data_IF_325272153497
#
_entry.id   IF_325272153497
#
_cell.length_a   1.000
_cell.length_b   1.000
_cell.length_c   1.000
_cell.angle_alpha   90.00
_cell.angle_beta   90.00
_cell.angle_gamma   90.00
#
_symmetry.space_group_name_H-M   'P 1'
#
loop_
_entity.id
_entity.type
_entity.pdbx_description
1 polymer ?
#
# COMPACT_ATOMS: atom_id res chain seq x y z
N UNK A 1 -0.14 4.38 -13.84
CA UNK A 1 1.40 3.68 -14.98
C UNK A 1 0.72 2.77 -15.02
N UNK A 2 -0.38 1.59 -15.13
CA UNK A 2 -0.61 0.55 -15.89
C UNK A 2 -0.38 1.20 -17.17
N UNK A 3 -1.17 2.15 -17.72
CA UNK A 3 -1.62 2.69 -19.08
C UNK A 3 -0.17 3.18 -19.76
N UNK A 4 0.78 3.38 -19.20
CA UNK A 4 2.52 3.94 -19.09
C UNK A 4 2.91 2.59 -19.74
N UNK A 5 2.45 1.39 -19.00
CA UNK A 5 3.50 0.27 -19.29
C UNK A 5 2.42 -0.54 -20.19
N UNK A 6 1.21 -0.22 -20.84
CA UNK A 6 0.69 -0.71 -21.63
C UNK A 6 1.32 -0.09 -23.01
N UNK A 7 1.53 1.30 -23.21
CA UNK A 7 2.33 1.82 -23.93
C UNK A 7 3.81 1.64 -24.32
N UNK A 8 4.12 1.10 -23.33
CA UNK A 8 5.64 0.60 -23.35
C UNK A 8 5.73 -0.90 -24.10
N UNK A 9 4.91 -1.43 -23.45
CA UNK A 9 4.51 -2.87 -24.34
C UNK A 9 4.01 -2.90 -25.83
N UNK A 10 3.19 -2.04 -26.05
CA UNK A 10 2.86 -1.90 -27.48
C UNK A 10 4.08 -1.61 -28.19
N UNK A 11 5.15 -0.04 -27.79
CA UNK A 11 6.00 0.72 -28.10
C UNK A 11 7.12 -1.12 -28.17
N UNK A 12 7.30 -1.50 -27.58
CA UNK A 12 8.61 -2.65 -27.84
C UNK A 12 7.94 -3.89 -29.02
N UNK A 13 6.59 -4.29 -28.66
CA UNK A 13 6.09 -4.79 -30.05
C UNK A 13 6.10 -4.59 -30.97
N UNK A 14 6.21 -2.90 -31.64
CA UNK A 14 6.16 -2.63 -33.10
C UNK A 14 7.87 -2.33 -33.42
N UNK A 15 8.54 -2.19 -32.36
CA UNK A 15 10.16 -1.84 -32.09
C UNK A 15 10.70 -3.49 -32.78
N UNK A 16 10.03 -4.37 -32.65
CA UNK A 16 10.38 -5.80 -32.67
C UNK A 16 11.23 -6.60 -32.17
N UNK A 17 11.30 -5.87 -30.57
CA UNK A 17 12.42 -5.86 -29.15
C UNK A 17 11.72 -7.70 -29.11
N UNK A 18 12.26 -8.63 -28.42
CA UNK A 18 11.96 -9.72 -27.63
C UNK A 18 11.39 -9.64 -26.37
N UNK A 19 10.21 -9.98 -26.72
CA UNK A 19 9.24 -10.11 -25.27
C UNK A 19 9.51 -10.63 -24.51
N UNK A 20 9.41 -9.72 -23.23
CA UNK A 20 9.66 -10.85 -21.53
C UNK A 20 8.14 -11.68 -21.18
N UNK A 21 8.09 -11.27 -20.11
CA UNK A 21 7.31 -11.81 -19.59
C UNK A 21 5.69 -11.05 -19.92
N UNK A 22 4.82 -11.94 -20.25
CA UNK A 22 3.34 -11.22 -20.80
C UNK A 22 3.06 -10.40 -22.08
N UNK A 23 4.30 -10.48 -22.67
CA UNK A 23 4.96 -9.63 -23.66
C UNK A 23 5.24 -8.12 -23.12
N UNK A 24 5.52 -7.87 -21.78
CA UNK A 24 6.39 -6.87 -21.73
C UNK A 24 7.96 -6.73 -22.12
N UNK A 25 8.72 -5.54 -22.58
CA UNK A 25 10.07 -5.63 -22.42
C UNK A 25 11.19 -5.94 -21.37
N UNK A 26 12.02 -6.87 -21.89
CA UNK A 26 12.52 -6.74 -20.29
C UNK A 26 13.23 -5.65 -19.14
N UNK A 27 13.22 -4.73 -20.24
CA UNK A 27 13.58 -3.41 -19.39
C UNK A 27 12.50 -2.88 -18.81
N UNK A 28 11.38 -3.25 -18.64
CA UNK A 28 10.26 -2.66 -17.88
C UNK A 28 10.23 -2.20 -16.44
N UNK A 29 10.83 -2.99 -15.64
CA UNK A 29 11.41 -2.58 -14.22
C UNK A 29 12.33 -1.62 -14.16
N UNK A 30 13.30 -1.41 -14.83
CA UNK A 30 14.26 -0.12 -15.08
C UNK A 30 13.58 1.02 -15.37
N UNK A 31 12.32 0.98 -16.46
CA UNK A 31 12.14 1.85 -16.82
C UNK A 31 11.03 2.59 -15.55
N UNK A 32 10.39 1.72 -14.73
CA UNK A 32 9.83 1.78 -14.10
C UNK A 32 10.52 2.56 -12.63
N UNK A 33 11.45 2.25 -12.33
CA UNK A 33 12.44 2.41 -11.13
C UNK A 33 12.65 4.14 -12.13
N UNK A 34 13.38 3.90 -12.69
CA UNK A 34 13.32 5.39 -13.80
C UNK A 34 12.10 6.51 -13.10
N UNK A 35 11.21 5.94 -13.32
CA UNK A 35 10.33 6.84 -13.26
C UNK A 35 10.04 7.11 -12.29
N UNK A 36 10.11 6.46 -10.95
CA UNK A 36 9.76 6.53 -9.54
C UNK A 36 10.88 7.41 -8.79
N UNK A 37 12.07 7.02 -9.18
CA UNK A 37 12.81 7.61 -8.42
C UNK A 37 13.21 9.14 -9.03
N UNK A 38 12.35 10.00 -9.68
CA UNK A 38 11.64 11.59 -9.90
C UNK A 38 11.41 12.02 -8.60
N UNK A 39 10.95 10.67 -7.90
CA UNK A 39 9.92 11.55 -6.54
C UNK A 39 11.04 11.28 -5.74
N UNK A 40 11.13 12.86 -4.60
CA UNK A 40 12.22 13.08 -3.67
C UNK A 40 12.24 14.29 -3.13
N UNK A 41 12.97 14.48 -1.83
CA UNK A 41 13.52 16.07 -1.40
C UNK A 41 14.75 16.29 -1.79
N UNK A 42 15.14 17.62 -2.41
CA UNK A 42 16.36 18.22 -3.20
C UNK A 42 16.59 19.44 -2.77
N UNK A 43 17.79 20.05 -2.67
CA UNK A 43 17.78 21.17 -2.24
C UNK A 43 17.94 22.01 -4.20
N UNK A 44 17.23 23.35 -3.72
CA UNK A 44 17.58 23.65 -5.22
C UNK A 44 18.72 24.43 -5.36
N UNK A 45 18.99 24.19 -6.57
CA UNK A 45 20.14 25.39 -6.96
C UNK A 45 19.52 26.91 -7.43
N UNK A 46 20.69 27.94 -6.48
CA UNK A 46 20.58 28.93 -6.10
C UNK A 46 20.82 29.70 -5.06
N UNK A 47 20.99 30.88 -4.63
CA UNK A 47 21.59 31.75 -3.45
C UNK A 47 21.17 31.05 -2.56
N UNK A 48 19.90 30.78 -1.93
CA UNK A 48 19.09 30.05 -1.10
C UNK A 48 18.73 29.22 -0.70
N UNK A 49 18.94 28.61 0.35
CA UNK A 49 18.98 27.09 0.74
C UNK A 49 17.57 26.45 0.66
N UNK A 50 17.03 26.64 -0.68
CA UNK A 50 15.07 26.21 -0.34
C UNK A 50 15.61 24.75 -0.56
N UNK A 51 14.59 23.77 -0.61
CA UNK A 51 14.65 22.75 -0.55
C UNK A 51 13.29 22.26 -1.19
N UNK A 52 13.21 21.40 -1.75
CA UNK A 52 11.67 21.02 -3.27
C UNK A 52 11.88 19.74 -2.82
N UNK A 53 10.34 19.57 -3.14
CA UNK A 53 9.73 18.04 -2.79
C UNK A 53 9.42 17.56 -4.15
N UNK A 54 9.33 16.56 -4.71
CA UNK A 54 8.11 15.84 -5.34
C UNK A 54 7.62 14.54 -4.82
N UNK A 55 6.01 14.22 -4.97
CA UNK A 55 5.71 12.81 -4.40
C UNK A 55 4.92 12.66 -5.74
N UNK A 56 5.57 10.78 -5.79
CA UNK A 56 4.55 10.33 -6.83
C UNK A 56 4.06 9.05 -6.42
N UNK A 57 2.38 9.17 -7.17
CA UNK A 57 1.54 8.34 -6.40
C UNK A 57 1.20 7.98 -7.39
N UNK A 58 1.29 6.95 -8.07
CA UNK A 58 1.34 5.67 -9.06
C UNK A 58 0.07 4.61 -8.67
N UNK A 59 -0.79 4.59 -9.24
CA UNK A 59 -2.00 4.10 -9.69
C UNK A 59 -1.86 2.87 -10.57
N UNK A 60 -1.89 1.76 -9.89
CA UNK A 60 -1.51 0.15 -10.84
C UNK A 60 -2.81 -0.80 -11.15
N UNK A 61 -3.56 -1.11 -12.09
CA UNK A 61 -4.79 -1.85 -12.01
C UNK A 61 -4.70 -3.08 -12.35
N UNK A 62 -4.20 -3.87 -11.91
CA UNK A 62 -3.98 -4.83 -12.37
C UNK A 62 -5.00 -6.20 -12.89
N UNK A 63 -4.82 -6.79 -14.28
CA UNK A 63 -6.31 -7.15 -14.72
C UNK A 63 -6.49 -8.30 -13.84
N UNK A 64 -7.61 -8.67 -13.70
CA UNK A 64 -8.81 -9.16 -12.59
C UNK A 64 -8.05 -9.17 -11.08
N UNK A 65 -7.61 -8.09 -10.63
CA UNK A 65 -7.34 -8.11 -9.49
C UNK A 65 -5.60 -9.11 -8.86
N UNK A 66 -5.18 -9.85 -10.10
CA UNK A 66 -4.09 -10.51 -9.55
C UNK A 66 -2.73 -9.67 -9.71
N UNK A 67 -2.29 -9.61 -8.44
CA UNK A 67 -0.87 -9.14 -8.13
C UNK A 67 0.51 -9.50 -8.76
N UNK A 68 0.23 -10.79 -9.23
CA UNK A 68 1.31 -11.53 -9.67
C UNK A 68 1.16 -10.81 -11.11
N UNK A 69 1.27 -10.02 -11.50
CA UNK A 69 1.25 -10.04 -13.15
C UNK A 69 2.47 -8.65 -13.07
N UNK A 70 3.33 -8.76 -14.07
CA UNK A 70 4.85 -8.07 -14.06
C UNK A 70 4.65 -6.46 -13.79
N UNK A 71 3.76 -5.79 -14.10
CA UNK A 71 3.72 -4.54 -13.86
C UNK A 71 3.75 -4.36 -12.16
N UNK A 72 2.57 -5.50 -11.82
CA UNK A 72 2.23 -4.77 -10.38
C UNK A 72 3.82 -5.00 -9.59
N UNK A 73 4.34 -6.61 -9.58
CA UNK A 73 5.26 -6.95 -9.14
C UNK A 73 6.73 -6.28 -9.50
N UNK A 74 6.82 -5.62 -10.90
CA UNK A 74 7.67 -4.44 -10.59
C UNK A 74 7.90 -3.30 -9.65
N UNK A 75 6.30 -2.78 -9.93
CA UNK A 75 5.90 -1.48 -9.03
C UNK A 75 6.33 -1.74 -7.11
N UNK A 76 5.77 -2.86 -6.97
CA UNK A 76 5.96 -3.51 -5.70
C UNK A 76 7.51 -3.27 -4.92
N UNK A 77 8.61 -4.15 -5.96
CA UNK A 77 9.90 -3.78 -5.65
C UNK A 77 10.39 -2.59 -5.62
N UNK A 78 9.42 -1.43 -6.19
CA UNK A 78 10.56 -0.32 -6.36
C UNK A 78 9.54 0.56 -5.46
N UNK A 79 8.50 0.52 -5.01
CA UNK A 79 7.79 1.76 -3.78
C UNK A 79 7.66 1.23 -2.81
N UNK A 80 7.84 2.50 -2.13
CA UNK A 80 8.45 1.96 -0.45
C UNK A 80 6.88 1.92 0.28
N UNK A 81 5.96 2.61 -0.16
CA UNK A 81 4.43 2.95 0.26
C UNK A 81 3.36 1.80 -0.92
N UNK A 82 3.00 1.20 -0.30
CA UNK A 82 1.67 0.21 -0.55
C UNK A 82 0.00 0.62 -0.31
N UNK A 83 -1.02 1.14 -0.81
CA UNK A 83 -1.84 1.35 -0.86
C UNK A 83 -2.99 0.26 -1.80
N UNK A 84 -3.49 -0.78 -0.40
CA UNK A 84 -3.99 -2.19 -1.38
C UNK A 84 -5.61 -1.71 -1.07
N UNK A 85 -6.09 -1.15 -2.52
CA UNK A 85 -7.38 -1.09 -3.06
C UNK A 85 -8.37 -2.36 -2.84
N UNK A 86 -9.36 -2.06 -1.87
CA UNK A 86 -10.39 -3.28 -1.70
C UNK A 86 -11.80 -3.44 -2.45
N UNK A 87 -12.09 -4.03 -3.11
CA UNK A 87 -13.64 -4.28 -3.87
C UNK A 87 -14.54 -4.19 -2.42
N UNK A 88 -13.84 -5.55 -1.68
CA UNK A 88 -15.01 -5.92 -0.81
C UNK A 88 -15.31 -4.69 0.24
N UNK A 89 -14.15 -3.85 0.81
CA UNK A 89 -14.57 -2.76 1.35
C UNK A 89 -15.56 -1.62 1.10
N UNK A 90 -14.99 -1.43 -0.65
CA UNK A 90 -15.70 -0.80 -1.18
C UNK A 90 -17.17 -0.78 -1.38
N UNK A 91 -18.01 -2.11 -1.45
CA UNK A 91 -19.34 -2.58 -1.12
C UNK A 91 -19.70 -2.35 -0.13
N UNK A 92 -18.53 -2.62 1.00
CA UNK A 92 -19.64 -2.00 2.29
C UNK A 92 -19.39 -0.79 2.96
N UNK A 93 -18.94 0.22 1.62
CA UNK A 93 -19.19 1.35 1.80
C UNK A 93 -18.11 2.13 2.40
N UNK A 94 -17.58 1.44 3.19
CA UNK A 94 -16.15 1.92 3.78
C UNK A 94 -14.95 2.49 3.03
N UNK A 95 -15.19 3.83 3.11
CA UNK A 95 -14.21 4.47 2.47
C UNK A 95 -13.16 5.55 3.06
N UNK A 96 -12.10 5.86 2.60
CA UNK A 96 -11.23 5.25 1.48
C UNK A 96 -11.08 3.72 1.85
N UNK A 97 -11.68 3.37 0.49
CA UNK A 97 -11.44 1.28 0.31
C UNK A 97 -10.27 0.93 0.53
N UNK A 98 -9.30 1.27 1.44
CA UNK A 98 -7.97 0.92 1.79
C UNK A 98 -7.56 -0.33 3.13
N UNK A 99 -7.20 -1.33 1.94
CA UNK A 99 -7.08 -2.47 3.41
C UNK A 99 -5.67 -2.60 4.16
N UNK A 100 -5.99 -2.75 5.39
CA UNK A 100 -5.16 -1.96 6.20
C UNK A 100 -4.32 -3.34 6.57
N UNK A 101 -4.46 -4.48 6.06
CA UNK A 101 -4.33 -5.58 6.13
C UNK A 101 -2.83 -5.71 5.33
N UNK A 102 -3.30 -5.46 4.23
CA UNK A 102 -2.02 -5.88 2.93
C UNK A 102 -1.43 -4.47 3.10
N UNK A 103 -1.96 -3.50 3.57
CA UNK A 103 -0.95 -1.73 2.65
C UNK A 103 0.19 -1.71 4.24
N UNK A 104 1.32 -1.40 3.32
CA UNK A 104 2.04 -1.22 4.41
C UNK A 104 3.15 0.61 3.91
N UNK A 105 3.98 0.84 4.72
CA UNK A 105 5.13 1.70 4.37
C UNK A 105 6.31 1.20 5.16
N UNK A 106 7.27 1.52 4.09
CA UNK A 106 8.95 0.95 4.41
C UNK A 106 9.72 2.25 5.26
N UNK A 107 8.62 3.09 5.11
CA UNK A 107 9.30 4.47 5.88
C UNK A 107 8.98 4.75 7.36
N UNK A 108 8.05 4.11 8.04
CA UNK A 108 7.96 3.82 9.54
C UNK A 108 8.84 3.53 10.20
N UNK A 109 9.45 3.17 10.32
CA UNK A 109 10.94 2.58 10.76
C UNK A 109 11.63 4.14 10.96
N UNK A 110 11.87 4.77 9.56
CA UNK A 110 13.03 5.78 9.88
C UNK A 110 12.58 6.90 9.58
N UNK A 111 10.98 7.34 10.18
CA UNK A 111 10.15 8.31 10.66
C UNK A 111 10.01 8.41 12.13
N UNK A 112 10.07 7.05 12.85
CA UNK A 112 9.50 7.03 14.29
C UNK A 112 10.20 8.05 15.01
N UNK A 113 11.58 8.34 15.39
CA UNK A 113 11.85 9.73 15.70
C UNK A 113 11.21 10.85 15.30
N UNK A 114 11.14 10.69 14.52
CA UNK A 114 10.42 12.30 13.95
C UNK A 114 9.00 12.30 14.31
N UNK A 115 8.05 11.61 14.47
CA UNK A 115 7.18 11.02 15.21
C UNK A 115 7.08 11.15 16.79
N UNK A 116 7.68 10.38 17.51
CA UNK A 116 7.80 10.56 18.87
C UNK A 116 8.06 12.27 19.29
N UNK A 117 8.64 13.29 18.57
CA UNK A 117 9.07 14.48 18.29
C UNK A 117 7.97 15.47 18.22
N UNK A 118 7.32 15.09 17.07
CA UNK A 118 6.56 15.73 16.76
C UNK A 118 4.91 15.63 16.97
N UNK A 119 4.72 14.51 17.34
CA UNK A 119 3.45 14.29 17.33
C UNK A 119 3.02 13.83 18.53
N UNK A 120 3.79 12.44 19.10
CA UNK A 120 3.75 12.02 20.88
C UNK A 120 4.67 11.07 20.97
N UNK A 121 4.89 11.07 22.24
CA UNK A 121 5.96 9.62 22.39
C UNK A 121 5.29 8.57 21.84
N UNK A 122 4.02 8.23 22.56
CA UNK A 122 3.41 7.15 22.66
C UNK A 122 2.89 6.79 21.38
N UNK A 123 3.21 7.78 20.39
CA UNK A 123 2.41 7.38 19.15
C UNK A 123 2.56 6.24 17.82
N UNK A 124 4.06 5.54 18.20
CA UNK A 124 4.29 4.47 17.66
C UNK A 124 3.71 3.34 18.60
N UNK A 125 3.29 3.07 19.46
CA UNK A 125 2.97 2.21 20.34
C UNK A 125 1.48 2.23 19.96
N UNK A 126 0.70 3.16 20.00
CA UNK A 126 -0.59 3.07 19.88
C UNK A 126 -0.78 2.70 18.19
N UNK A 127 0.02 3.11 17.50
CA UNK A 127 -0.19 2.48 15.84
C UNK A 127 -0.23 0.99 16.31
N UNK A 128 1.06 0.75 16.66
CA UNK A 128 1.36 -0.79 16.57
C UNK A 128 0.14 -1.74 17.58
N UNK A 129 -0.36 -1.04 18.56
CA UNK A 129 -1.29 -2.13 19.09
C UNK A 129 -2.70 -2.20 18.18
N UNK A 130 -3.34 -0.51 17.78
CA UNK A 130 -3.87 -0.67 17.04
C UNK A 130 -4.02 -1.83 15.34
N UNK A 131 -2.76 -1.48 14.94
CA UNK A 131 -2.97 -3.02 13.87
C UNK A 131 -2.95 -4.02 14.29
N UNK A 132 -2.56 -4.22 15.33
CA UNK A 132 -2.07 -5.54 16.45
C UNK A 132 -4.06 -5.90 16.35
N UNK A 133 -4.88 -5.45 16.99
CA UNK A 133 -6.53 -5.65 17.47
C UNK A 133 -7.15 -5.91 16.11
N UNK A 134 -6.26 -4.97 14.93
CA UNK A 134 -7.27 -5.13 13.30
C UNK A 134 -6.68 -6.58 13.01
N UNK A 135 -5.92 -6.63 13.15
CA UNK A 135 -4.90 -8.56 12.65
C UNK A 135 -5.91 -9.67 13.63
N UNK A 136 -5.96 -9.36 14.57
CA UNK A 136 -6.56 -10.35 15.44
C UNK A 136 -7.83 -10.18 14.98
N UNK A 137 -8.51 -9.36 14.73
CA UNK A 137 -10.62 -9.18 14.33
C UNK A 137 -10.28 -10.08 13.31
N UNK A 138 -9.21 -10.12 12.17
CA UNK A 138 -9.48 -11.00 11.02
C UNK A 138 -9.14 -12.33 11.17
N UNK A 139 -8.44 -12.55 12.02
CA UNK A 139 -8.74 -14.02 12.51
C UNK A 139 -9.75 -14.49 13.32
N UNK A 140 -10.30 -13.55 14.09
CA UNK A 140 -11.42 -13.85 14.82
C UNK A 140 -13.13 -13.97 13.83
N UNK A 141 -13.01 -12.64 12.56
CA UNK A 141 -13.93 -13.30 12.15
C UNK A 141 -13.97 -14.11 10.86
N UNK A 142 -13.18 -14.82 10.57
CA UNK A 142 -12.83 -16.43 10.39
C UNK A 142 -13.16 -17.45 10.92
N UNK A 143 -13.08 -17.35 12.64
CA UNK A 143 -13.87 -17.86 12.86
C UNK A 143 -15.45 -17.81 13.32
N UNK A 144 -15.93 -16.45 13.61
CA UNK A 144 -17.25 -16.08 13.50
C UNK A 144 -18.04 -16.75 12.58
N UNK A 145 -17.35 -16.52 10.97
CA UNK A 145 -18.28 -17.19 9.93
C UNK A 145 -18.91 -18.27 9.50
N UNK A 146 -17.48 -19.27 10.96
CA UNK A 146 -17.73 -20.81 10.42
C UNK A 146 -18.44 -21.08 11.93
N UNK A 147 -18.69 -20.67 13.17
CA UNK A 147 -19.12 -21.38 14.42
C UNK A 147 -19.92 -20.18 14.96
N UNK A 148 -20.25 -19.03 14.17
CA UNK A 148 -21.23 -17.73 15.12
C UNK A 148 -20.20 -17.26 16.21
N UNK A 149 -20.95 -16.22 16.31
CA UNK A 149 -20.28 -15.14 17.41
C UNK A 149 -20.56 -15.54 18.80
N UNK A 150 -21.10 -16.67 19.19
CA UNK A 150 -21.44 -17.01 20.23
C UNK A 150 -20.65 -18.18 21.08
N UNK A 151 -19.59 -18.69 19.85
CA UNK A 151 -18.76 -19.57 19.97
C UNK A 151 -17.47 -18.82 20.68
N UNK A 152 -17.23 -17.39 20.59
CA UNK A 152 -16.30 -16.40 20.83
C UNK A 152 -15.98 -16.00 22.56
N UNK A 153 -14.83 -15.82 23.45
CA UNK A 153 -14.73 -15.76 24.74
C UNK A 153 -14.85 -14.25 24.90
N UNK A 154 -15.43 -13.95 25.77
CA UNK A 154 -15.69 -12.28 25.54
C UNK A 154 -14.38 -11.16 25.94
N UNK A 155 -13.47 -11.87 26.14
CA UNK A 155 -12.23 -11.04 25.42
C UNK A 155 -12.37 -11.09 24.18
N UNK A 156 -12.08 -11.99 23.37
CA UNK A 156 -12.14 -12.01 21.78
C UNK A 156 -13.62 -11.28 21.38
N UNK A 157 -14.64 -11.10 21.94
CA UNK A 157 -15.91 -10.02 21.80
C UNK A 157 -15.40 -8.42 21.71
N UNK A 158 -14.49 -8.71 22.93
CA UNK A 158 -14.10 -7.21 23.36
C UNK A 158 -13.11 -6.73 22.17
N UNK A 159 -12.22 -7.77 22.02
CA UNK A 159 -11.22 -6.86 20.72
C UNK A 159 -11.88 -7.19 19.29
N UNK A 160 -12.96 -7.95 18.96
CA UNK A 160 -13.75 -7.42 17.83
C UNK A 160 -14.93 -6.17 18.08
N UNK A 161 -15.21 -5.54 19.59
CA UNK A 161 -16.35 -4.35 19.36
C UNK A 161 -15.21 -3.07 19.41
N UNK A 162 -13.61 -3.65 20.33
CA UNK A 162 -12.33 -2.35 20.22
C UNK A 162 -12.27 -2.18 18.15
N UNK A 163 -11.95 -3.23 17.82
CA UNK A 163 -11.38 -3.21 16.11
C UNK A 163 -12.72 -2.29 15.12
N UNK A 164 -13.89 -2.52 15.88
CA UNK A 164 -15.05 -2.20 15.42
C UNK A 164 -15.21 -0.09 14.99
N UNK A 165 -14.61 -0.37 16.57
CA UNK A 165 -14.44 1.07 16.80
C UNK A 165 -13.18 1.82 16.44
N UNK A 166 -12.52 0.63 15.92
CA UNK A 166 -11.10 1.56 15.35
C UNK A 166 -11.56 1.90 13.99
N UNK A 167 -12.69 1.01 13.24
CA UNK A 167 -12.97 1.12 11.75
C UNK A 167 -13.81 2.45 11.16
N UNK A 168 -14.46 2.18 12.63
CA UNK A 168 -16.30 2.96 12.14
C UNK A 168 -16.43 4.18 12.90
N UNK A 169 -15.26 4.51 13.79
CA UNK A 169 -15.27 5.55 14.58
C UNK A 169 -14.32 6.85 14.18
N UNK A 170 -13.46 5.72 13.22
CA UNK A 170 -11.91 6.56 12.97
C UNK A 170 -11.41 6.84 11.99
#
# INVERSE_FOLDING_TARGET
TSRWAEALREMSGRLEEMPGEEGYPAYLSSRLAEFYERAGIVKLLGSESKVGSITAIGAVSPPGGDMSEPVSQATLRIVKVFWGLSASLAYKRHFPAIDWLTSYSLYSDKLSEWYTNNIGAEWNDYRAEAMKILQEEAQLDEIVRLVGIDALSPKDRLTMEVAKSLREDY
#
